data_IF_784574485482
#
_entry.id   IF_784574485482
#
_cell.length_a   1.000
_cell.length_b   1.000
_cell.length_c   1.000
_cell.angle_alpha   90.00
_cell.angle_beta   90.00
_cell.angle_gamma   90.00
#
_symmetry.space_group_name_H-M   'P 1'
#
loop_
_entity.id
_entity.type
_entity.pdbx_description
1 polymer ?
#
# COMPACT_ATOMS: atom_id res chain seq x y z
N UNK A 1 12.17 -6.92 -2.66
CA UNK A 1 13.62 -6.45 -3.05
C UNK A 1 12.80 -4.86 -3.42
N UNK A 2 13.07 -3.43 -2.68
CA UNK A 2 12.67 -2.11 -2.56
C UNK A 2 12.79 -1.49 -3.97
N UNK A 3 12.18 -0.69 -4.84
CA UNK A 3 12.65 0.43 -5.59
C UNK A 3 13.40 0.70 -5.48
N UNK A 4 14.01 1.82 -4.00
CA UNK A 4 14.98 2.54 -3.80
C UNK A 4 15.64 2.45 -3.36
N UNK A 5 17.22 2.89 -3.23
CA UNK A 5 17.96 2.79 -2.21
C UNK A 5 18.04 3.92 -1.29
N UNK A 6 17.25 3.60 -0.37
CA UNK A 6 16.63 4.29 0.63
C UNK A 6 16.15 3.45 2.07
N UNK A 7 16.36 4.21 3.50
CA UNK A 7 17.06 3.22 4.45
C UNK A 7 15.10 2.55 4.81
N UNK A 8 15.04 1.35 5.18
CA UNK A 8 13.81 0.24 5.20
C UNK A 8 13.29 0.41 6.48
N UNK A 9 14.02 0.48 7.31
CA UNK A 9 13.67 0.25 9.22
C UNK A 9 13.41 2.00 9.55
N UNK A 10 13.56 2.91 8.22
CA UNK A 10 13.74 4.25 9.06
C UNK A 10 12.32 4.63 7.97
N UNK A 11 11.29 5.64 9.13
CA UNK A 11 10.08 6.07 9.25
C UNK A 11 10.33 7.12 8.12
N UNK A 12 9.73 7.30 7.37
CA UNK A 12 9.55 8.82 6.79
C UNK A 12 9.30 10.12 7.72
N UNK A 13 8.43 9.91 8.59
CA UNK A 13 7.76 10.54 9.96
C UNK A 13 9.25 11.58 10.75
N UNK A 14 10.11 10.15 10.90
CA UNK A 14 10.95 10.95 11.87
C UNK A 14 12.27 11.23 10.96
N UNK A 15 12.51 10.85 9.21
CA UNK A 15 13.40 11.22 8.80
C UNK A 15 12.44 12.11 7.15
N UNK A 16 11.71 13.32 7.26
CA UNK A 16 10.98 13.47 6.18
C UNK A 16 12.21 13.80 4.62
N UNK A 17 13.26 14.10 4.91
CA UNK A 17 14.43 13.90 3.70
C UNK A 17 14.33 12.67 2.51
N UNK A 18 13.56 11.69 3.86
CA UNK A 18 13.58 10.15 2.74
C UNK A 18 12.09 9.89 2.41
N UNK A 19 11.15 10.86 2.18
CA UNK A 19 9.87 10.79 1.93
C UNK A 19 9.69 10.58 0.36
N UNK A 20 9.23 9.75 -0.41
CA UNK A 20 7.96 8.67 0.59
C UNK A 20 8.38 7.74 1.22
N UNK A 21 9.71 7.49 1.57
CA UNK A 21 10.15 5.92 1.68
C UNK A 21 10.05 4.84 1.10
N UNK A 22 10.95 3.87 1.03
CA UNK A 22 11.50 3.16 0.67
C UNK A 22 9.74 2.10 -0.14
N UNK A 23 9.32 1.47 -1.08
CA UNK A 23 8.55 0.68 -1.68
C UNK A 23 8.45 -0.17 -2.17
N UNK A 24 7.81 -1.60 -1.23
CA UNK A 24 7.97 -2.76 -1.72
C UNK A 24 7.66 -2.76 -3.57
N UNK A 25 8.81 -3.84 -4.17
CA UNK A 25 8.50 -3.60 -5.52
C UNK A 25 7.19 -4.44 -6.56
N UNK A 26 6.90 -5.30 -5.26
CA UNK A 26 5.71 -6.15 -5.34
C UNK A 26 4.45 -5.74 -4.74
N UNK A 27 3.37 -6.94 -5.21
CA UNK A 27 2.33 -6.51 -4.23
C UNK A 27 2.87 -7.53 -3.29
N UNK A 28 1.90 -7.13 -2.08
CA UNK A 28 2.05 -7.37 -1.28
C UNK A 28 1.33 -7.68 0.24
N UNK A 29 1.40 -8.53 1.44
CA UNK A 29 0.16 -8.84 2.86
C UNK A 29 0.89 -7.95 3.72
N UNK A 30 0.94 -6.84 4.16
CA UNK A 30 0.89 -5.82 5.22
C UNK A 30 0.05 -6.66 6.30
N UNK A 31 1.06 -7.31 7.34
CA UNK A 31 0.80 -7.55 8.50
C UNK A 31 1.94 -8.26 9.68
N UNK A 32 1.40 -7.90 11.04
CA UNK A 32 1.90 -7.84 12.12
C UNK A 32 3.62 -7.00 11.67
N UNK A 33 3.77 -6.09 11.69
CA UNK A 33 3.97 -5.01 11.12
C UNK A 33 5.08 -5.75 10.06
N UNK A 34 5.12 -6.77 9.46
CA UNK A 34 5.76 -7.15 8.02
C UNK A 34 5.60 -7.15 6.91
N UNK A 35 6.41 -7.14 5.84
CA UNK A 35 5.60 -7.32 4.12
C UNK A 35 5.45 -9.14 3.93
N UNK A 36 4.55 -9.51 3.70
CA UNK A 36 4.48 -10.72 3.43
C UNK A 36 4.72 -10.71 2.01
N UNK A 37 5.13 -11.59 0.96
CA UNK A 37 5.18 -11.74 -0.13
C UNK A 37 4.00 -12.59 -0.48
N UNK A 38 3.69 -11.77 -1.55
CA UNK A 38 2.54 -12.37 -2.45
C UNK A 38 2.92 -12.70 -3.98
N UNK A 39 2.63 -14.08 -4.16
CA UNK A 39 2.90 -14.48 -5.99
C UNK A 39 1.53 -14.28 -6.52
N UNK A 40 1.50 -13.16 -7.39
CA UNK A 40 1.02 -12.80 -7.85
C UNK A 40 1.15 -13.19 -9.56
N UNK A 41 -0.20 -13.81 -10.62
CA UNK A 41 -0.48 -14.34 -11.64
C UNK A 41 -1.17 -13.09 -12.28
N UNK A 42 -0.73 -12.53 -13.56
CA UNK A 42 -1.62 -11.78 -14.66
C UNK A 42 -2.74 -12.29 -15.01
N UNK A 43 -4.01 -12.30 -14.77
CA UNK A 43 -5.47 -12.88 -14.93
C UNK A 43 -5.41 -14.19 -14.10
N UNK A 44 -5.06 -14.38 -13.55
CA UNK A 44 -5.40 -14.78 -12.15
C UNK A 44 -6.44 -14.13 -11.15
N UNK A 45 -7.52 -14.25 -10.76
CA UNK A 45 -8.12 -13.22 -9.86
C UNK A 45 -7.45 -13.09 -8.64
N UNK A 46 -7.28 -12.03 -7.91
CA UNK A 46 -6.61 -11.84 -6.74
C UNK A 46 -6.70 -12.63 -5.62
N UNK A 47 -7.86 -13.02 -5.39
CA UNK A 47 -8.59 -14.49 -4.20
C UNK A 47 -7.59 -15.60 -4.14
N UNK A 48 -7.55 -15.87 -5.26
CA UNK A 48 -6.54 -17.16 -6.11
C UNK A 48 -4.86 -16.99 -5.41
N UNK A 49 -3.93 -15.77 -5.50
CA UNK A 49 -3.10 -15.67 -5.47
C UNK A 49 -2.58 -16.26 -3.82
N UNK A 50 -1.34 -16.91 -3.99
CA UNK A 50 -0.64 -17.02 -2.39
C UNK A 50 0.43 -16.23 -2.33
N UNK A 51 0.02 -16.36 -0.77
CA UNK A 51 0.81 -15.29 0.25
C UNK A 51 1.58 -16.36 0.76
N UNK A 52 2.86 -15.77 1.23
CA UNK A 52 4.15 -16.64 1.28
C UNK A 52 4.29 -15.44 2.86
N UNK A 53 4.38 -16.62 3.87
CA UNK A 53 4.73 -15.92 5.49
C UNK A 53 6.00 -16.11 5.94
N UNK A 54 6.39 -15.06 5.79
CA UNK A 54 7.87 -15.08 6.15
C UNK A 54 7.84 -14.58 7.77
N UNK A 55 8.41 -15.75 8.45
CA UNK A 55 8.98 -15.96 10.08
C UNK A 55 9.93 -14.97 10.81
N UNK A 56 10.98 -14.52 9.79
CA UNK A 56 12.13 -13.31 9.79
C UNK A 56 11.41 -12.19 9.80
N UNK A 57 12.19 -11.69 11.20
CA UNK A 57 11.86 -10.10 11.46
C UNK A 57 12.74 -9.03 10.63
N UNK A 58 13.31 -9.68 9.46
CA UNK A 58 14.39 -8.74 9.10
C UNK A 58 13.39 -8.51 7.73
N UNK A 59 13.07 -7.39 7.08
CA UNK A 59 12.62 -6.63 6.38
C UNK A 59 13.25 -6.94 4.88
N UNK A 60 14.67 -7.53 4.86
CA UNK A 60 15.69 -7.63 3.75
C UNK A 60 15.32 -9.39 2.99
N UNK A 61 14.84 -10.23 3.78
CA UNK A 61 15.14 -11.38 3.85
C UNK A 61 13.80 -12.65 3.29
N UNK A 62 12.89 -12.05 2.88
CA UNK A 62 11.70 -12.93 2.52
C UNK A 62 11.64 -13.56 1.54
N UNK A 63 12.37 -13.35 0.54
CA UNK A 63 12.71 -13.57 -0.75
C UNK A 63 13.64 -15.27 -0.99
N UNK A 64 14.27 -15.07 -0.08
CA UNK A 64 15.72 -15.96 0.01
C UNK A 64 15.59 -17.56 1.17
N UNK A 65 14.25 -17.34 1.74
CA UNK A 65 14.30 -18.16 2.99
C UNK A 65 12.87 -19.47 2.72
N UNK A 66 12.74 -20.53 2.70
CA UNK A 66 11.84 -21.19 2.81
C UNK A 66 10.43 -20.55 3.46
N UNK A 67 9.62 -20.27 2.88
CA UNK A 67 8.33 -19.60 3.66
C UNK A 67 7.63 -21.07 4.50
N UNK A 68 7.36 -20.68 5.54
CA UNK A 68 7.10 -21.72 6.45
C UNK A 68 5.35 -21.99 6.31
N UNK A 69 4.64 -21.06 5.94
CA UNK A 69 3.22 -21.44 5.79
C UNK A 69 2.86 -20.36 4.38
N UNK A 70 2.11 -21.05 3.37
CA UNK A 70 1.58 -20.54 2.14
C UNK A 70 0.08 -20.63 2.65
N UNK A 71 -1.01 -19.56 2.06
CA UNK A 71 -2.34 -19.58 2.15
C UNK A 71 -2.71 -18.69 0.96
N UNK A 72 -3.95 -18.89 0.92
CA UNK A 72 -4.10 -18.32 -0.36
C UNK A 72 -5.06 -16.86 0.03
N UNK A 73 -4.91 -16.02 -0.53
CA UNK A 73 -5.93 -14.41 -0.14
C UNK A 73 -7.29 -14.42 -0.03
N UNK A 74 -7.88 -15.75 -0.65
CA UNK A 74 -9.41 -15.76 0.18
C UNK A 74 -9.63 -16.48 1.41
N UNK A 75 -8.33 -17.01 1.90
CA UNK A 75 -8.56 -17.46 3.31
C UNK A 75 -8.40 -16.35 4.46
N UNK A 76 -8.20 -15.31 4.09
CA UNK A 76 -8.19 -13.82 4.87
C UNK A 76 -9.58 -12.98 4.24
N UNK A 77 -9.55 -13.15 2.97
CA UNK A 77 -10.66 -12.46 2.51
C UNK A 77 -11.92 -12.67 3.05
N UNK A 78 -12.54 -12.12 4.18
CA UNK A 78 -13.97 -13.05 4.58
C UNK A 78 -15.03 -12.86 3.71
N UNK A 79 -16.08 -13.20 3.88
CA UNK A 79 -17.33 -13.43 3.03
C UNK A 79 -17.44 -12.42 2.31
N UNK A 80 -17.53 -11.08 2.15
CA UNK A 80 -17.53 -10.25 1.35
C UNK A 80 -16.07 -9.74 0.37
N UNK A 81 -15.19 -10.93 0.46
CA UNK A 81 -14.13 -10.73 -0.49
C UNK A 81 -13.69 -8.96 -0.53
N UNK A 82 -12.80 -8.92 -1.57
CA UNK A 82 -12.36 -7.45 -1.96
C UNK A 82 -13.11 -6.27 -2.05
N UNK A 83 -14.62 -6.77 -2.08
CA UNK A 83 -15.53 -6.09 -1.90
C UNK A 83 -15.86 -5.67 -0.76
N UNK A 84 -15.73 -5.66 -0.02
CA UNK A 84 -15.88 -5.61 1.38
C UNK A 84 -14.87 -4.08 1.84
N UNK A 85 -13.86 -4.39 1.37
CA UNK A 85 -12.75 -3.76 1.66
C UNK A 85 -12.89 -1.96 0.82
N UNK A 86 -12.22 -1.10 1.50
CA UNK A 86 -12.06 -0.15 0.84
C UNK A 86 -11.08 -0.09 -0.04
N UNK A 87 -10.60 0.19 -0.90
CA UNK A 87 -9.84 0.36 -2.01
C UNK A 87 -8.92 1.62 -2.27
N UNK A 88 -8.45 1.85 -1.20
CA UNK A 88 -7.03 2.89 -1.16
C UNK A 88 -6.05 3.24 -2.42
N UNK A 89 -5.60 4.02 -2.81
CA UNK A 89 -4.49 3.98 -3.80
C UNK A 89 -3.29 4.68 -3.19
N UNK A 90 -2.40 4.03 -2.58
CA UNK A 90 -0.86 4.33 -2.26
C UNK A 90 0.14 4.74 -3.55
N UNK A 91 0.42 5.82 -3.00
CA UNK A 91 1.42 6.67 -3.92
C UNK A 91 2.47 6.78 -2.94
N UNK A 92 2.43 8.12 -1.85
CA UNK A 92 3.30 8.41 -0.82
C UNK A 92 3.66 7.32 0.24
N UNK A 93 3.92 7.78 1.54
CA UNK A 93 4.46 6.88 2.56
C UNK A 93 3.19 5.63 3.16
N UNK A 94 2.30 5.48 2.29
CA UNK A 94 1.36 4.82 2.58
C UNK A 94 1.52 3.66 2.46
N UNK A 95 2.61 3.25 1.19
CA UNK A 95 3.26 1.75 0.89
C UNK A 95 4.74 1.76 1.66
N UNK A 96 4.74 2.86 1.93
CA UNK A 96 6.29 2.78 2.79
C UNK A 96 6.35 1.90 4.17
N UNK A 97 7.02 0.66 4.34
CA UNK A 97 6.70 -0.48 5.51
C UNK A 97 6.85 0.10 6.74
N UNK A 98 7.80 1.26 7.11
CA UNK A 98 8.58 1.40 8.25
C UNK A 98 7.35 2.88 8.54
N UNK A 99 6.78 3.11 7.73
CA UNK A 99 5.84 4.57 7.83
C UNK A 99 4.61 3.73 8.31
N UNK A 100 3.98 2.57 7.73
CA UNK A 100 2.96 1.76 7.80
C UNK A 100 3.34 1.11 9.77
N UNK A 101 4.01 0.74 9.92
CA UNK A 101 4.62 0.20 11.16
C UNK A 101 4.43 1.68 12.25
N UNK A 102 5.01 3.03 12.08
CA UNK A 102 4.95 3.85 12.88
C UNK A 102 2.92 4.29 12.91
N UNK A 103 2.19 3.84 12.03
CA UNK A 103 1.08 4.30 12.16
C UNK A 103 0.40 3.45 13.22
N UNK A 104 0.68 1.94 13.15
CA UNK A 104 -0.15 0.89 13.09
C UNK A 104 0.27 1.14 15.18
N UNK A 105 1.27 1.62 15.04
CA UNK A 105 2.25 1.91 17.03
C UNK A 105 1.36 2.68 17.43
N UNK A 106 0.43 4.03 16.72
CA UNK A 106 -0.64 4.98 17.15
C UNK A 106 -1.35 4.03 17.66
N UNK A 107 -1.85 3.05 17.10
CA UNK A 107 -3.35 2.47 17.94
C UNK A 107 -3.19 1.02 17.94
N UNK A 108 -2.32 0.16 18.37
CA UNK A 108 -1.87 -1.14 18.99
C UNK A 108 -3.09 -2.19 19.03
N UNK A 109 -4.45 -1.25 18.86
CA UNK A 109 -5.46 -2.41 19.25
C UNK A 109 -5.87 -2.70 17.84
N UNK A 110 -5.27 -1.96 16.83
CA UNK A 110 -5.73 -1.93 15.20
C UNK A 110 -5.08 -3.42 14.47
N UNK A 111 -5.63 -3.96 13.79
CA UNK A 111 -5.47 -5.36 13.14
C UNK A 111 -4.64 -4.16 11.75
N UNK A 112 -3.67 -5.11 11.59
CA UNK A 112 -2.77 -4.17 10.35
C UNK A 112 -2.73 -4.89 9.34
N UNK A 113 -3.72 -5.89 9.23
CA UNK A 113 -4.03 -7.07 8.25
C UNK A 113 -4.10 -6.17 6.71
N UNK A 114 -3.62 -5.73 5.93
CA UNK A 114 -3.52 -5.34 4.46
C UNK A 114 -3.33 -5.80 3.46
N UNK A 115 -3.86 -5.73 2.38
CA UNK A 115 -3.18 -6.41 1.29
C UNK A 115 -3.47 -5.06 0.05
N UNK A 116 -1.93 -5.12 0.03
CA UNK A 116 -1.34 -4.12 -0.88
C UNK A 116 -1.09 -4.51 -2.45
N UNK A 117 -1.94 -4.49 -3.84
CA UNK A 117 -1.65 -4.77 -4.67
C UNK A 117 -0.54 -3.72 -5.70
N UNK A 118 0.10 -4.01 -6.58
CA UNK A 118 0.53 -2.81 -7.33
C UNK A 118 -0.31 -3.24 -8.74
N UNK A 119 0.26 -1.82 -9.08
CA UNK A 119 -0.54 -1.64 -10.21
C UNK A 119 -0.17 -0.26 -10.79
N UNK A 120 -0.65 0.05 -11.57
CA UNK A 120 -0.53 1.67 -12.55
C UNK A 120 -2.10 2.69 -12.52
N UNK A 121 -1.92 3.55 -12.50
CA UNK A 121 -2.94 4.40 -12.45
C UNK A 121 -2.93 5.25 -13.90
N UNK A 122 -3.81 5.87 -15.13
CA UNK A 122 -3.55 6.26 -16.01
C UNK A 122 -4.33 7.62 -16.25
N UNK A 123 -3.57 8.65 -17.18
CA UNK A 123 -4.35 10.36 -16.74
C UNK A 123 -4.42 11.03 -15.45
N UNK A 124 -2.84 10.27 -14.93
CA UNK A 124 -3.14 10.48 -13.47
C UNK A 124 -1.40 10.56 -13.14
N UNK A 125 -0.58 11.76 -12.73
CA UNK A 125 0.45 11.95 -11.90
C UNK A 125 0.87 11.90 -10.68
N UNK A 126 1.71 11.68 -10.04
CA UNK A 126 2.18 12.00 -8.45
C UNK A 126 2.94 12.98 -8.32
N UNK A 127 2.55 14.12 -7.84
CA UNK A 127 3.48 15.23 -8.18
C UNK A 127 3.35 16.10 -6.50
N UNK A 128 3.80 16.63 -6.55
CA UNK A 128 4.67 17.35 -4.64
C UNK A 128 3.25 18.10 -4.53
N UNK A 129 2.98 17.97 -3.57
CA UNK A 129 1.86 19.10 -2.85
C UNK A 129 2.35 20.68 -2.74
N UNK A 130 1.75 21.79 -2.76
CA UNK A 130 2.62 23.02 -2.43
C UNK A 130 2.05 23.41 -0.78
N UNK A 131 2.52 22.16 0.33
CA UNK A 131 2.89 22.80 1.38
C UNK A 131 3.58 21.61 2.52
N UNK A 132 3.97 21.81 2.67
CA UNK A 132 4.93 21.02 3.87
C UNK A 132 3.98 20.40 5.12
N UNK A 133 4.00 19.00 4.74
CA UNK A 133 3.14 18.07 6.26
C UNK A 133 3.54 18.68 7.25
N UNK A 134 3.23 17.98 8.69
CA UNK A 134 3.66 18.47 10.06
C UNK A 134 4.70 18.14 10.56
N UNK A 135 5.29 16.90 9.81
CA UNK A 135 6.98 16.65 10.13
C UNK A 135 7.87 16.90 9.04
N UNK A 136 7.52 17.92 8.54
CA UNK A 136 9.00 18.70 7.46
C UNK A 136 8.80 18.15 6.22
N UNK A 137 8.04 16.84 5.83
CA UNK A 137 7.99 16.17 4.37
C UNK A 137 7.47 17.74 3.26
N UNK A 138 7.92 16.89 2.06
CA UNK A 138 6.97 17.60 1.13
C UNK A 138 5.86 16.56 0.19
N UNK A 139 4.62 16.41 0.30
CA UNK A 139 4.35 15.38 0.49
C UNK A 139 3.80 14.93 -0.67
N UNK A 140 3.22 14.46 -1.32
CA UNK A 140 2.61 13.94 -2.35
C UNK A 140 1.55 13.84 -2.79
N UNK A 141 0.82 14.57 -4.01
CA UNK A 141 -0.61 14.89 -4.56
C UNK A 141 -1.01 13.58 -5.76
N UNK A 142 -1.84 12.91 -5.51
CA UNK A 142 -2.11 12.68 -7.16
C UNK A 142 -3.10 14.04 -8.05
N UNK A 143 -2.71 14.23 -9.39
CA UNK A 143 -2.77 15.29 -10.15
C UNK A 143 -3.34 15.16 -11.28
N UNK A 144 -4.46 15.40 -12.35
CA UNK A 144 -4.67 14.78 -13.50
C UNK A 144 -3.85 15.21 -14.26
N UNK A 145 -2.87 14.02 -15.39
CA UNK A 145 -2.09 14.31 -16.47
C UNK A 145 -1.96 13.61 -17.32
N UNK A 146 -2.94 14.29 -18.52
CA UNK A 146 -3.59 13.32 -19.54
C UNK A 146 -2.51 12.89 -20.25
N UNK A 147 -2.92 11.56 -20.34
CA UNK A 147 -1.46 10.16 -20.63
C UNK A 147 -0.11 10.15 -20.06
N UNK A 148 -0.49 10.43 -18.23
CA UNK A 148 0.42 9.69 -18.10
C UNK A 148 0.34 8.51 -17.43
N UNK A 149 0.96 7.72 -16.91
CA UNK A 149 1.02 6.71 -16.29
C UNK A 149 1.94 6.68 -15.24
N UNK A 150 1.43 6.18 -13.89
CA UNK A 150 2.18 6.55 -13.12
C UNK A 150 2.21 4.67 -12.27
N UNK A 151 3.11 4.37 -11.38
CA UNK A 151 2.85 3.38 -10.76
C UNK A 151 2.46 3.32 -9.04
N UNK A 152 1.60 2.53 -8.91
CA UNK A 152 0.96 2.87 -7.12
C UNK A 152 0.03 1.78 -6.80
N UNK A 153 0.01 1.43 -5.95
CA UNK A 153 -0.46 0.44 -5.05
C UNK A 153 -1.91 0.99 -4.57
N UNK A 154 -2.63 -0.18 -4.80
CA UNK A 154 -4.09 -0.08 -4.24
C UNK A 154 -4.16 -1.20 -2.79
N UNK A 155 -4.41 -0.36 -1.57
CA UNK A 155 -4.07 -1.09 -0.19
C UNK A 155 -5.77 -1.16 0.38
N UNK A 156 -6.15 -2.67 0.39
CA UNK A 156 -7.46 -2.84 0.94
C UNK A 156 -8.07 -2.72 2.48
N UNK A 157 -9.01 -1.86 2.30
CA UNK A 157 -8.58 -1.44 4.13
C UNK A 157 -10.30 -1.92 4.39
N UNK A 158 -9.97 -2.69 6.04
CA UNK A 158 -11.67 -2.31 6.60
C UNK A 158 -11.59 -0.85 7.12
N UNK A 159 -12.85 -0.69 7.95
CA UNK A 159 -13.20 1.14 8.18
C UNK A 159 -12.31 1.42 9.53
N UNK A 160 -12.11 0.33 10.39
CA UNK A 160 -11.01 0.72 11.31
C UNK A 160 -9.87 1.25 10.82
N UNK A 161 -9.49 0.65 9.79
CA UNK A 161 -8.03 0.55 9.46
C UNK A 161 -8.12 1.83 8.88
N UNK A 162 -9.16 2.10 7.66
CA UNK A 162 -9.19 3.58 6.60
C UNK A 162 -9.59 4.73 8.17
N UNK A 163 -9.86 4.65 9.01
CA UNK A 163 -9.81 5.59 10.35
C UNK A 163 -8.36 5.92 10.75
N UNK A 164 -7.88 4.93 11.11
CA UNK A 164 -6.33 5.05 11.58
C UNK A 164 -5.65 5.64 10.59
N UNK A 165 -5.50 5.73 9.39
CA UNK A 165 -4.87 6.23 7.80
C UNK A 165 -5.76 7.58 8.06
N UNK A 166 -6.56 7.97 7.34
CA UNK A 166 -7.60 9.04 7.79
C UNK A 166 -6.66 10.23 8.85
N UNK A 167 -6.87 9.50 10.14
CA UNK A 167 -6.24 10.17 11.15
C UNK A 167 -4.87 10.87 11.43
N UNK A 168 -4.07 10.14 10.03
CA UNK A 168 -2.36 10.06 10.27
C UNK A 168 -2.46 11.27 8.92
N UNK A 169 -3.43 11.50 7.95
CA UNK A 169 -3.47 12.57 6.81
C UNK A 169 -3.74 13.53 6.94
N UNK A 170 -3.56 14.21 7.85
CA UNK A 170 -3.78 15.89 8.03
C UNK A 170 -3.15 16.48 7.22
N UNK A 171 -4.32 17.78 6.59
CA UNK A 171 -3.77 18.25 5.22
C UNK A 171 -4.31 17.61 4.21
N UNK A 172 -5.11 16.26 3.91
CA UNK A 172 -5.60 16.06 3.15
C UNK A 172 -7.13 15.88 3.05
N UNK A 173 -7.18 15.33 1.95
CA UNK A 173 -8.81 14.79 1.98
C UNK A 173 -8.90 13.38 1.39
N UNK A 174 -9.53 12.63 1.66
CA UNK A 174 -10.01 11.00 0.91
C UNK A 174 -11.27 11.53 0.12
N UNK A 175 -11.00 11.30 -1.52
CA UNK A 175 -12.03 11.61 -2.07
C UNK A 175 -11.93 10.04 -3.15
N UNK A 176 -13.04 10.24 -3.81
CA UNK A 176 -13.38 9.04 -5.01
C UNK A 176 -13.13 9.73 -6.09
N UNK A 177 -12.15 8.29 -6.57
CA UNK A 177 -11.78 8.46 -8.06
C UNK A 177 -12.39 7.39 -9.40
N UNK A 178 -13.57 8.02 -10.03
CA UNK A 178 -14.15 7.02 -11.09
C UNK A 178 -13.59 7.11 -11.85
N UNK A 179 -14.07 5.98 -13.09
CA UNK A 179 -13.61 6.00 -14.70
C UNK A 179 -12.20 5.26 -14.63
N UNK A 180 -12.58 3.89 -13.90
CA UNK A 180 -11.38 2.63 -13.68
C UNK A 180 -10.36 3.32 -14.05
N UNK A 181 -9.39 4.33 -13.68
CA UNK A 181 -7.94 4.33 -13.71
C UNK A 181 -6.81 3.66 -13.50
N UNK A 182 -7.03 3.15 -11.89
CA UNK A 182 -6.53 2.07 -11.76
C UNK A 182 -6.07 0.63 -12.17
N UNK A 183 -5.31 -0.04 -12.77
CA UNK A 183 -5.28 -1.09 -13.00
C UNK A 183 -4.18 -1.88 -12.43
N UNK A 184 -4.04 -3.09 -12.06
CA UNK A 184 -3.64 -4.05 -11.30
C UNK A 184 -3.04 -4.85 -12.09
N UNK A 185 -1.56 -5.12 -11.72
CA UNK A 185 -1.00 -5.88 -12.44
C UNK A 185 -1.69 -7.54 -12.22
N UNK A 186 -2.36 -7.65 -11.90
CA UNK A 186 -3.17 -9.18 -11.83
C UNK A 186 -4.07 -9.03 -13.31
N UNK A 187 -4.32 -7.41 -13.18
CA UNK A 187 -5.27 -7.41 -14.51
C UNK A 187 -6.87 -6.43 -14.19
N UNK A 188 -6.98 -6.61 -12.99
CA UNK A 188 -7.99 -6.25 -12.09
C UNK A 188 -8.22 -4.72 -12.08
N UNK A 189 -9.56 -4.21 -12.50
CA UNK A 189 -9.49 -2.32 -12.47
C UNK A 189 -10.88 -2.50 -11.66
N UNK A 190 -11.08 -1.03 -11.22
CA UNK A 190 -11.79 -0.82 -10.32
C UNK A 190 -12.47 0.55 -10.94
N UNK A 191 -13.79 0.28 -10.35
CA UNK A 191 -14.52 1.72 -11.05
C UNK A 191 -14.23 3.01 -9.88
N UNK A 192 -14.59 2.39 -8.45
CA UNK A 192 -13.83 3.36 -7.71
C UNK A 192 -12.86 2.61 -7.05
N UNK A 193 -12.08 3.96 -6.53
CA UNK A 193 -11.31 4.00 -5.85
C UNK A 193 -11.10 5.11 -5.22
N UNK A 194 -10.19 5.28 -4.06
CA UNK A 194 -9.75 6.10 -3.10
C UNK A 194 -8.72 7.26 -2.91
N UNK A 195 -8.25 7.76 -2.99
CA UNK A 195 -7.24 8.63 -2.51
C UNK A 195 -6.99 9.98 -1.78
N UNK A 196 -5.86 10.38 -1.11
CA UNK A 196 -5.77 11.32 -0.23
C UNK A 196 -5.30 12.29 -1.05
#
# INVERSE_FOLDING_TARGET
MYHEQKPFDVSPYDHPDIYPGPRPASSFLFWQGKAHRMEAGKGVPVEQHSIHFTNVDHVLGSLAFQSTHVKKVEEFLGEGGLQSKVPVVAYGSNVCLAQLQYKFRLRPEEEDFMLCLKGAVTDSDIVYAPFLAPYGSLPAVIAPVEGAVCEVWLTFMDKKQLELINSTEKGYELRVHTGKKVRLDTGEVFENVYAY
#
